data_IF_286595162852
#
_entry.id   IF_286595162852
#
_cell.length_a   1.000
_cell.length_b   1.000
_cell.length_c   1.000
_cell.angle_alpha   90.00
_cell.angle_beta   90.00
_cell.angle_gamma   90.00
#
_symmetry.space_group_name_H-M   'P 1'
#
loop_
_entity.id
_entity.type
_entity.pdbx_description
1 polymer ?
#
# COMPACT_ATOMS: atom_id res chain seq x y z
N UNK A 1 7.37 6.89 10.07
CA UNK A 1 6.44 6.50 10.30
C UNK A 1 5.95 4.78 10.19
N UNK A 2 5.91 4.46 10.91
CA UNK A 2 5.97 2.69 10.79
C UNK A 2 4.56 2.11 10.28
N UNK A 3 4.85 1.03 9.37
CA UNK A 3 3.23 0.65 9.06
C UNK A 3 3.68 -0.77 9.16
N UNK A 4 2.40 -1.44 10.14
CA UNK A 4 2.50 -2.20 10.26
C UNK A 4 1.57 -3.11 9.75
N UNK A 5 1.59 -4.56 8.96
CA UNK A 5 0.71 -5.24 8.49
C UNK A 5 0.45 -6.41 9.70
N UNK A 6 -0.57 -6.67 10.30
CA UNK A 6 -0.67 -7.29 11.07
C UNK A 6 -1.51 -8.53 10.30
N UNK A 7 -1.40 -9.78 11.19
CA UNK A 7 -1.54 -11.01 10.00
C UNK A 7 -1.76 -12.22 11.55
N UNK A 8 -3.61 -11.84 11.64
CA UNK A 8 -4.64 -12.45 12.28
C UNK A 8 -4.75 -13.51 11.72
N UNK A 9 -5.47 -14.54 12.25
CA UNK A 9 -5.60 -16.26 11.66
C UNK A 9 -6.85 -15.90 10.16
N UNK A 10 -6.57 -16.53 9.15
CA UNK A 10 -7.91 -16.56 8.24
C UNK A 10 -8.51 -15.91 7.85
N UNK A 11 -8.46 -14.89 7.42
CA UNK A 11 -8.78 -14.40 6.39
C UNK A 11 -7.51 -13.78 5.53
N UNK A 12 -7.99 -14.29 3.83
CA UNK A 12 -6.71 -13.39 2.49
C UNK A 12 -7.04 -12.34 2.73
N UNK A 13 -7.05 -11.06 3.81
CA UNK A 13 -7.49 -10.05 3.50
C UNK A 13 -6.47 -9.07 4.32
N UNK A 14 -5.70 -8.34 4.05
CA UNK A 14 -4.89 -7.48 4.03
C UNK A 14 -5.30 -6.27 4.41
N UNK A 15 -4.61 -5.29 5.63
CA UNK A 15 -5.66 -4.27 6.34
C UNK A 15 -4.48 -3.22 5.58
N UNK A 16 -3.96 -2.14 5.29
CA UNK A 16 -3.57 -1.15 5.49
C UNK A 16 -3.94 0.16 6.62
N UNK A 17 -3.38 0.01 7.25
CA UNK A 17 -3.10 1.00 8.73
C UNK A 17 -2.01 2.01 8.59
N UNK A 18 -2.89 3.21 8.63
CA UNK A 18 -1.47 4.58 8.43
C UNK A 18 -1.70 5.29 10.07
N UNK A 19 -0.37 5.23 10.88
CA UNK A 19 -0.36 5.55 12.14
C UNK A 19 0.49 7.14 12.36
N UNK A 20 -0.60 7.79 13.11
CA UNK A 20 0.44 8.86 13.81
C UNK A 20 0.74 8.80 15.03
N UNK A 21 2.50 8.83 14.53
CA UNK A 21 3.02 8.18 15.31
C UNK A 21 3.75 8.93 16.46
N UNK A 22 3.07 10.33 16.58
CA UNK A 22 3.06 11.38 17.52
C UNK A 22 2.28 11.37 18.68
N UNK A 23 0.66 10.61 18.47
CA UNK A 23 -0.60 10.51 19.10
C UNK A 23 -0.41 8.83 19.32
N UNK A 24 0.34 8.44 18.83
CA UNK A 24 0.02 6.64 18.88
C UNK A 24 -1.32 6.34 18.73
N UNK A 25 -1.59 6.58 17.41
CA UNK A 25 -3.38 6.73 17.42
C UNK A 25 -3.47 6.37 15.58
N UNK A 26 -4.06 4.97 14.89
CA UNK A 26 -4.49 5.26 13.36
C UNK A 26 -5.62 6.39 13.37
N UNK A 27 -4.58 7.05 11.76
CA UNK A 27 -5.80 7.90 11.02
C UNK A 27 -6.25 7.34 9.89
N UNK A 28 -5.78 6.59 9.54
CA UNK A 28 -6.46 5.40 8.02
C UNK A 28 -6.63 4.30 8.60
N UNK A 29 -7.26 3.15 7.95
CA UNK A 29 -8.15 1.59 7.97
C UNK A 29 -8.33 1.57 6.64
N UNK A 30 -7.69 0.71 5.95
CA UNK A 30 -8.39 0.20 4.84
C UNK A 30 -8.13 -1.33 4.27
N UNK A 31 -9.56 -2.12 4.24
CA UNK A 31 -8.99 -3.49 4.17
C UNK A 31 -8.69 -3.94 2.46
N UNK A 32 -8.78 -4.75 1.91
CA UNK A 32 -8.13 -5.22 1.30
C UNK A 32 -8.73 -6.36 0.66
N UNK A 33 -10.00 -7.04 -0.27
CA UNK A 33 -10.24 -8.13 -0.60
C UNK A 33 -9.30 -8.87 -1.46
N UNK A 34 -7.67 -8.70 -1.65
CA UNK A 34 -6.75 -9.03 -2.14
C UNK A 34 -5.45 -9.36 -1.21
N UNK A 35 -4.17 -10.17 -1.46
CA UNK A 35 -2.86 -9.48 -1.11
C UNK A 35 -2.42 -8.49 -1.61
N UNK A 36 -1.80 -7.55 -0.41
CA UNK A 36 -0.68 -6.68 -0.96
C UNK A 36 0.60 -7.12 -0.51
N UNK A 37 1.54 -7.19 -1.54
CA UNK A 37 2.46 -7.74 -1.06
C UNK A 37 3.53 -6.42 -0.43
N UNK A 38 4.22 -5.30 -0.92
CA UNK A 38 5.20 -4.25 -1.22
C UNK A 38 4.13 -2.83 -1.05
N UNK A 39 5.00 -1.84 -0.64
CA UNK A 39 4.35 -0.27 -0.01
C UNK A 39 5.29 0.44 -0.36
N UNK A 40 5.14 1.61 -1.17
CA UNK A 40 5.89 2.75 -1.27
C UNK A 40 5.46 3.73 -1.64
N UNK A 41 6.30 4.80 -1.20
CA UNK A 41 6.03 6.25 -1.48
C UNK A 41 6.87 6.85 -2.32
N UNK A 42 6.45 7.76 -3.47
CA UNK A 42 7.38 8.93 -4.10
C UNK A 42 8.18 9.92 -3.01
N UNK A 43 8.64 10.40 -3.64
CA UNK A 43 9.98 11.43 -3.18
C UNK A 43 9.49 12.38 -2.65
N UNK A 44 8.01 12.85 -2.87
CA UNK A 44 7.19 14.38 -2.55
C UNK A 44 6.06 13.68 -1.31
N UNK A 45 6.26 12.31 -1.03
CA UNK A 45 5.02 12.20 -0.16
C UNK A 45 3.73 12.41 -0.44
N UNK A 46 3.24 12.29 -1.73
CA UNK A 46 2.16 12.66 -1.97
C UNK A 46 1.32 11.60 -2.80
N UNK A 47 2.43 10.46 -3.33
CA UNK A 47 1.32 9.22 -3.90
C UNK A 47 1.96 8.33 -3.07
N UNK A 48 1.21 7.05 -2.77
CA UNK A 48 1.48 6.24 -2.64
C UNK A 48 1.45 4.88 -3.76
N UNK A 49 2.54 3.91 -3.29
CA UNK A 49 1.99 2.66 -4.47
C UNK A 49 1.84 1.29 -3.49
N UNK A 50 1.04 0.62 -4.49
CA UNK A 50 0.55 -0.86 -3.84
C UNK A 50 0.85 -1.62 -4.59
N UNK A 51 2.12 -3.01 -4.48
CA UNK A 51 1.77 -4.44 -5.59
C UNK A 51 0.93 -5.29 -4.99
N UNK A 52 -0.28 -5.81 -5.78
CA UNK A 52 -1.23 -6.96 -5.40
C UNK A 52 -0.88 -8.17 -5.49
N UNK A 53 -1.42 -9.12 -5.19
CA UNK A 53 -1.25 -10.55 -5.57
C UNK A 53 -1.97 -10.89 -7.08
N UNK A 54 -3.20 -9.65 -7.65
CA UNK A 54 -3.31 -9.71 -8.77
C UNK A 54 -2.25 -9.45 -9.87
N UNK A 55 -0.65 -8.82 -9.88
CA UNK A 55 0.40 -8.95 -10.61
C UNK A 55 -0.12 -7.28 -10.88
N UNK A 56 -0.83 -6.16 -10.35
CA UNK A 56 -1.24 -4.67 -10.49
C UNK A 56 -0.12 -4.23 -9.60
N UNK A 57 0.48 -2.82 -9.71
CA UNK A 57 0.49 -1.61 -9.09
C UNK A 57 -0.78 -0.94 -9.33
N UNK A 58 -1.13 -0.46 -7.83
CA UNK A 58 -2.04 0.68 -7.58
C UNK A 58 -1.18 1.97 -7.29
N UNK A 59 -1.83 2.71 -7.66
CA UNK A 59 -1.18 4.40 -7.11
C UNK A 59 -2.18 5.35 -6.81
N UNK A 60 -2.05 5.77 -5.46
CA UNK A 60 -3.10 6.15 -4.53
C UNK A 60 -2.36 7.45 -4.33
N UNK A 61 -3.14 8.72 -4.31
CA UNK A 61 -3.25 10.09 -3.17
C UNK A 61 -3.00 9.94 -2.10
N UNK A 62 -1.95 10.63 -1.25
CA UNK A 62 -1.99 10.80 -0.07
C UNK A 62 -2.55 12.40 0.21
N UNK A 63 -3.44 12.36 1.23
CA UNK A 63 -3.89 11.86 2.29
C UNK A 63 -4.84 10.98 2.22
N UNK A 64 -5.87 10.94 1.05
CA UNK A 64 -7.40 10.52 0.98
C UNK A 64 -6.91 9.20 0.82
N UNK A 65 -6.13 8.36 0.27
CA UNK A 65 -5.80 6.95 -0.51
C UNK A 65 -6.74 6.91 -1.28
N UNK A 66 -7.30 7.78 -2.05
CA UNK A 66 -7.71 7.54 -3.44
C UNK A 66 -7.18 6.82 -4.20
N UNK A 67 -7.65 5.89 -5.46
CA UNK A 67 -6.82 5.05 -6.02
C UNK A 67 -6.68 6.35 -7.53
N UNK A 68 -5.54 6.75 -7.92
CA UNK A 68 -5.62 7.47 -8.97
C UNK A 68 -5.36 6.21 -10.23
N UNK A 69 -4.42 5.35 -10.31
CA UNK A 69 -4.47 4.72 -11.78
C UNK A 69 -4.26 2.82 -10.67
N UNK A 70 -4.74 1.97 -11.95
CA UNK A 70 -4.09 0.53 -11.31
C UNK A 70 -3.45 0.23 -12.56
N UNK A 71 -2.16 -0.15 -12.94
CA UNK A 71 -1.41 -0.72 -13.65
C UNK A 71 -1.03 -1.93 -13.31
N UNK A 72 -1.25 -2.68 -14.95
CA UNK A 72 -0.87 -4.36 -15.10
C UNK A 72 0.59 -4.71 -14.63
N UNK A 73 1.81 -4.91 -14.11
CA UNK A 73 2.70 -5.07 -14.22
C UNK A 73 3.35 -6.44 -14.24
N UNK A 74 1.90 -7.42 -14.18
CA UNK A 74 2.76 -9.15 -13.99
C UNK A 74 1.27 -9.58 -14.04
N UNK A 75 1.40 -10.76 -14.61
CA UNK A 75 0.33 -12.06 -15.53
C UNK A 75 0.06 -12.53 -14.19
N UNK A 76 0.81 -12.42 -12.77
CA UNK A 76 0.38 -12.75 -11.47
C UNK A 76 1.36 -12.11 -10.36
N UNK A 77 1.17 -12.42 -9.06
CA UNK A 77 1.36 -12.02 -7.73
C UNK A 77 2.60 -10.74 -8.10
N UNK A 78 2.69 -9.30 -7.93
CA UNK A 78 3.80 -8.45 -8.00
C UNK A 78 4.47 -8.13 -6.58
N UNK A 79 5.62 -8.83 -6.28
CA UNK A 79 5.76 -8.74 -4.84
C UNK A 79 6.55 -7.66 -4.21
N UNK A 80 7.29 -6.94 -5.13
CA UNK A 80 8.02 -5.80 -5.08
C UNK A 80 8.14 -4.81 -5.75
N UNK A 81 8.29 -3.78 -5.04
CA UNK A 81 8.44 -1.71 -6.18
C UNK A 81 9.60 -1.44 -5.36
N UNK A 82 10.43 -0.91 -6.32
CA UNK A 82 11.33 0.09 -5.61
C UNK A 82 10.59 1.56 -6.66
N UNK A 83 11.12 2.60 -5.79
CA UNK A 83 11.08 3.90 -6.75
C UNK A 83 12.47 4.44 -7.24
N UNK A 84 12.57 5.00 -8.39
CA UNK A 84 13.85 5.62 -8.56
C UNK A 84 14.41 6.66 -7.41
N UNK A 85 15.40 7.05 -7.28
CA UNK A 85 15.90 7.97 -5.96
C UNK A 85 15.19 9.58 -6.48
N UNK A 86 15.23 9.07 -8.21
CA UNK A 86 14.79 11.13 -8.51
C UNK A 86 13.07 11.14 -8.95
N UNK A 87 13.11 9.81 -8.81
CA UNK A 87 11.33 9.88 -8.89
C UNK A 87 10.57 9.24 -10.29
#
# INVERSE_FOLDING_TARGET
>A
MDIDTNFPGDTREDELTILDVRKFKPIHRRKFNYEVNEIAWNTTGDLFFLTTGNGTVEVLSYPSLKVLHTLMAHTAGCYCIAIDPIG
#
